data_IF_921432821480
#
_entry.id   IF_921432821480
#
_cell.length_a   1.000
_cell.length_b   1.000
_cell.length_c   1.000
_cell.angle_alpha   90.00
_cell.angle_beta   90.00
_cell.angle_gamma   90.00
#
_symmetry.space_group_name_H-M   'P 1'
#
loop_
_entity.id
_entity.type
_entity.pdbx_description
1 polymer ?
#
# COMPACT_ATOMS: atom_id res chain seq x y z
N UNK A 1 -7.93 4.18 18.93
CA UNK A 1 -7.45 3.72 17.29
C UNK A 1 -7.85 5.16 16.55
N UNK A 2 -6.71 6.11 16.20
CA UNK A 2 -7.11 7.08 15.54
C UNK A 2 -7.53 6.50 13.87
N UNK A 3 -7.93 6.54 12.82
CA UNK A 3 -7.69 6.58 11.27
C UNK A 3 -7.07 7.96 10.36
N UNK A 4 -6.21 7.65 10.13
CA UNK A 4 -5.88 8.62 9.11
C UNK A 4 -6.40 9.28 7.61
N UNK A 5 -6.20 7.93 7.28
CA UNK A 5 -6.81 7.44 5.58
C UNK A 5 -6.76 6.13 5.55
N UNK A 6 -7.83 6.18 4.66
CA UNK A 6 -8.32 5.06 4.59
C UNK A 6 -8.30 4.46 2.18
N UNK A 7 -8.17 3.67 2.22
CA UNK A 7 -7.98 3.41 0.74
C UNK A 7 -9.20 2.17 0.05
N UNK A 8 -10.26 3.20 0.40
CA UNK A 8 -11.31 2.46 -0.52
C UNK A 8 -11.58 1.82 -1.53
N UNK A 9 -10.99 2.59 -2.53
CA UNK A 9 -11.00 1.97 -4.13
C UNK A 9 -9.91 0.13 -4.02
N UNK A 10 -9.72 0.52 -3.40
CA UNK A 10 -9.06 -1.06 -3.22
C UNK A 10 -9.67 -2.31 -3.60
N UNK A 11 -10.67 -1.74 -2.62
CA UNK A 11 -11.56 -3.31 -2.81
C UNK A 11 -12.43 -3.35 -3.98
N UNK A 12 -12.32 -2.27 -4.88
CA UNK A 12 -13.06 -2.49 -6.06
C UNK A 12 -11.53 -3.09 -7.15
N UNK A 13 -10.29 -3.30 -7.03
CA UNK A 13 -9.36 -3.71 -7.48
C UNK A 13 -8.95 -5.14 -7.25
N UNK A 14 -9.50 -5.07 -6.18
CA UNK A 14 -8.09 -6.34 -5.40
C UNK A 14 -9.08 -7.22 -4.44
N UNK A 15 -8.77 -8.36 -4.32
CA UNK A 15 -9.60 -9.19 -3.55
C UNK A 15 -8.28 -9.43 -2.03
N UNK A 16 -8.72 -9.35 -1.15
CA UNK A 16 -7.83 -8.94 0.00
C UNK A 16 -7.89 -10.47 0.51
N UNK A 17 -6.40 -11.21 0.93
CA UNK A 17 -6.89 -12.20 1.42
C UNK A 17 -5.90 -12.21 3.08
N UNK A 18 -5.22 -11.33 3.47
CA UNK A 18 -4.57 -11.48 4.28
C UNK A 18 -3.88 -10.01 4.98
N UNK A 19 -4.03 -9.53 6.48
CA UNK A 19 -3.90 -8.58 6.69
C UNK A 19 -2.77 -7.85 7.10
N UNK A 20 -1.68 -7.16 7.19
CA UNK A 20 -0.59 -7.36 8.53
C UNK A 20 -0.43 -5.83 8.58
N UNK A 21 -0.16 -5.14 10.25
CA UNK A 21 0.21 -4.08 10.76
C UNK A 21 1.62 -4.28 10.73
N UNK A 22 1.88 -2.80 9.96
CA UNK A 22 3.58 -2.41 9.90
C UNK A 22 3.75 -1.01 10.72
N UNK A 23 4.94 -0.52 11.21
CA UNK A 23 5.12 0.39 11.76
C UNK A 23 5.39 1.13 10.22
N UNK A 24 5.80 2.38 10.52
CA UNK A 24 6.39 3.20 9.35
C UNK A 24 7.38 4.32 10.05
N UNK A 25 8.27 4.77 9.01
CA UNK A 25 9.61 5.34 9.27
C UNK A 25 9.41 6.35 8.78
N UNK A 26 9.35 7.36 9.52
CA UNK A 26 8.79 9.01 9.16
C UNK A 26 9.44 10.11 9.51
N UNK A 27 9.19 10.90 9.00
CA UNK A 27 10.47 12.25 9.55
C UNK A 27 8.99 12.81 10.52
N UNK A 28 10.14 13.84 11.46
CA UNK A 28 8.94 14.66 12.47
C UNK A 28 7.90 15.29 11.58
N UNK A 29 8.36 16.48 10.71
CA UNK A 29 7.02 16.52 9.66
C UNK A 29 6.18 16.32 8.89
N UNK A 30 6.72 14.60 8.27
CA UNK A 30 5.65 13.83 8.07
C UNK A 30 4.58 13.49 8.74
N UNK A 31 5.29 13.61 10.13
CA UNK A 31 4.58 12.60 10.69
C UNK A 31 3.11 14.12 11.26
N UNK A 32 3.55 14.92 11.59
CA UNK A 32 2.85 16.44 11.86
C UNK A 32 1.54 16.39 10.56
N UNK A 33 2.14 16.67 8.98
CA UNK A 33 1.68 16.54 8.10
C UNK A 33 0.22 15.21 8.01
N UNK A 34 0.36 14.02 8.19
CA UNK A 34 -0.36 13.10 8.71
C UNK A 34 -1.39 13.42 9.61
N UNK A 35 -0.94 13.55 10.66
CA UNK A 35 -2.28 13.81 11.64
C UNK A 35 -2.80 14.97 11.62
N UNK A 36 -2.30 16.00 10.44
CA UNK A 36 -3.14 17.41 9.88
C UNK A 36 -3.80 16.40 8.66
N UNK A 37 -4.10 15.55 8.45
CA UNK A 37 -4.60 15.11 7.09
C UNK A 37 -4.06 15.07 5.70
N UNK A 38 -2.80 15.43 5.98
CA UNK A 38 -1.96 15.86 4.65
C UNK A 38 -1.58 14.26 4.10
N UNK A 39 -2.50 13.73 3.94
CA UNK A 39 -1.64 11.86 3.85
C UNK A 39 -2.65 10.86 2.63
N UNK A 40 -2.31 10.56 2.11
CA UNK A 40 -3.23 9.72 0.71
C UNK A 40 -2.48 8.26 0.59
N UNK A 41 -2.97 7.53 0.63
CA UNK A 41 -2.70 6.12 0.82
C UNK A 41 -3.38 5.37 -0.74
N UNK A 42 -4.07 6.22 -1.28
CA UNK A 42 -5.12 5.06 -2.54
C UNK A 42 -4.20 4.55 -3.50
N UNK A 43 -2.82 5.16 -3.87
CA UNK A 43 -1.91 4.17 -4.67
C UNK A 43 -1.10 3.71 -3.78
N UNK A 44 -0.72 3.67 -2.54
CA UNK A 44 0.52 3.06 -1.90
C UNK A 44 0.62 1.45 -1.86
N UNK A 45 1.52 1.09 -2.42
CA UNK A 45 2.06 -0.75 -2.19
C UNK A 45 2.78 -0.96 -1.48
N UNK A 46 2.98 -1.99 -1.13
CA UNK A 46 4.70 -1.99 -0.55
C UNK A 46 4.99 -3.15 -1.36
N UNK A 47 6.64 -3.58 -1.18
CA UNK A 47 7.13 -4.23 -1.94
C UNK A 47 8.36 -4.76 -0.68
N UNK A 48 8.62 -5.93 -0.84
CA UNK A 48 9.89 -6.68 -0.23
C UNK A 48 11.19 -6.59 -0.89
N UNK A 49 11.76 -5.90 -0.84
CA UNK A 49 13.18 -6.43 -1.25
C UNK A 49 14.53 -6.09 -0.56
N UNK A 50 15.75 -7.32 -0.51
CA UNK A 50 16.38 -7.16 0.26
C UNK A 50 15.76 -7.77 1.69
N UNK A 51 15.17 -8.34 1.93
CA UNK A 51 14.45 -8.62 3.45
C UNK A 51 14.26 -7.29 3.79
N UNK A 52 13.79 -6.34 3.10
CA UNK A 52 13.45 -5.01 3.49
C UNK A 52 11.64 -4.90 2.65
N UNK A 53 10.88 -4.05 3.86
CA UNK A 53 9.22 -4.07 3.86
C UNK A 53 9.69 -2.09 3.07
N UNK A 54 9.25 -1.95 2.08
CA UNK A 54 9.31 -0.49 1.26
C UNK A 54 8.02 -0.23 0.62
N UNK A 55 7.26 0.69 1.40
CA UNK A 55 6.18 1.70 0.82
C UNK A 55 6.43 2.54 -0.28
N UNK A 56 5.54 2.07 -1.45
CA UNK A 56 5.74 2.91 -2.48
C UNK A 56 4.53 4.00 -2.34
N UNK A 57 4.52 5.11 -3.50
CA UNK A 57 3.19 5.64 -3.76
C UNK A 57 2.29 6.07 -2.88
N UNK A 58 3.06 6.16 -1.47
CA UNK A 58 1.90 6.84 -0.33
C UNK A 58 2.17 8.55 -0.22
N UNK A 59 1.43 9.07 -0.58
CA UNK A 59 1.68 10.66 -0.54
C UNK A 59 1.61 11.68 0.66
N UNK A 60 2.55 11.91 0.98
CA UNK A 60 1.95 12.72 2.36
C UNK A 60 2.34 14.02 2.08
N UNK A 61 1.36 15.53 1.93
CA UNK A 61 2.20 16.81 2.08
C UNK A 61 3.14 17.10 2.27
N UNK A 62 3.90 18.17 2.15
CA UNK A 62 4.79 19.30 3.00
C UNK A 62 4.38 19.46 4.11
N UNK A 63 4.62 19.51 5.34
CA UNK A 63 3.95 20.14 6.78
C UNK A 63 4.24 21.37 6.48
N UNK A 64 3.28 22.27 5.75
CA UNK A 64 3.91 23.79 5.75
C UNK A 64 4.87 24.71 6.48
N UNK A 65 5.01 24.25 8.02
CA UNK A 65 6.08 24.98 9.01
C UNK A 65 7.27 24.53 8.86
N UNK A 66 7.59 23.49 7.90
CA UNK A 66 8.90 22.68 8.10
C UNK A 66 9.61 23.59 6.90
N UNK A 67 9.22 24.05 6.14
CA UNK A 67 9.90 24.63 4.65
C UNK A 67 11.07 23.81 4.43
N UNK A 68 10.89 22.45 3.73
CA UNK A 68 11.48 21.55 3.07
C UNK A 68 11.36 21.85 1.88
N UNK A 69 12.82 22.63 1.40
CA UNK A 69 12.98 22.69 -0.27
C UNK A 69 12.65 21.72 -0.97
N UNK A 70 13.36 20.34 -0.48
CA UNK A 70 13.88 18.73 -1.12
C UNK A 70 12.83 17.84 -0.81
N UNK A 71 11.68 18.13 -0.33
CA UNK A 71 11.12 17.34 0.29
C UNK A 71 10.05 16.74 -0.57
N UNK A 72 10.26 15.60 -1.00
CA UNK A 72 9.40 14.43 -1.96
C UNK A 72 8.13 13.95 -1.38
N UNK A 73 6.92 14.35 -1.63
CA UNK A 73 6.10 13.73 -1.05
C UNK A 73 5.29 12.02 -1.56
N UNK A 74 6.07 11.75 -2.47
CA UNK A 74 5.90 10.60 -2.70
C UNK A 74 7.07 9.32 -2.44
N UNK A 75 8.06 9.86 -1.71
CA UNK A 75 9.59 9.05 -1.68
C UNK A 75 8.84 7.96 -0.78
N UNK A 76 9.69 6.69 -1.12
CA UNK A 76 9.63 5.35 -0.85
C UNK A 76 10.03 5.65 1.15
N UNK A 77 9.55 4.50 1.55
CA UNK A 77 9.09 4.68 3.15
C UNK A 77 9.65 3.52 3.84
N UNK A 78 10.15 3.23 4.56
CA UNK A 78 10.38 2.19 5.13
C UNK A 78 9.17 1.68 6.06
N UNK A 79 9.08 0.32 5.91
CA UNK A 79 7.87 -0.18 7.00
C UNK A 79 8.90 -0.93 7.77
N UNK A 80 8.15 -1.58 9.15
CA UNK A 80 8.46 -1.91 9.87
C UNK A 80 7.65 -3.46 10.22
N UNK A 81 8.50 -4.55 10.15
CA UNK A 81 7.61 -5.88 10.34
C UNK A 81 8.39 -6.74 10.58
N UNK A 82 8.20 -7.82 11.86
CA UNK A 82 8.89 -8.75 12.52
C UNK A 82 9.90 -9.94 11.37
N UNK A 83 11.02 -9.74 11.34
CA UNK A 83 11.81 -11.22 10.62
C UNK A 83 11.10 -12.35 9.80
N UNK A 84 9.70 -12.53 10.71
CA UNK A 84 9.42 -13.90 10.59
C UNK A 84 8.03 -12.95 9.40
N UNK A 85 7.65 -11.88 9.44
CA UNK A 85 6.41 -11.42 8.54
C UNK A 85 6.86 -11.29 7.40
N UNK A 86 8.27 -11.00 7.52
CA UNK A 86 8.92 -10.41 6.23
C UNK A 86 9.37 -11.70 5.15
N UNK A 87 9.80 -12.46 6.09
CA UNK A 87 9.89 -13.79 5.38
C UNK A 87 8.70 -14.61 4.64
N UNK A 88 7.27 -14.56 5.61
CA UNK A 88 6.26 -15.08 5.35
C UNK A 88 6.01 -14.23 3.95
N UNK A 89 5.71 -12.69 4.23
CA UNK A 89 5.34 -11.97 2.78
C UNK A 89 6.39 -12.21 1.70
N UNK A 90 7.56 -12.72 1.77
CA UNK A 90 8.30 -12.84 0.29
C UNK A 90 7.99 -14.47 0.19
N UNK A 91 7.69 -15.46 0.26
CA UNK A 91 6.45 -16.28 -0.14
C UNK A 91 5.34 -15.99 -0.57
N UNK A 92 4.76 -15.32 -0.07
CA UNK A 92 3.25 -15.28 -0.32
C UNK A 92 3.31 -14.52 -1.55
N UNK A 93 3.85 -13.30 -1.99
CA UNK A 93 3.97 -12.13 -2.90
C UNK A 93 4.94 -12.73 -4.02
N UNK A 94 5.27 -13.92 -3.87
CA UNK A 94 5.77 -14.30 -4.92
C UNK A 94 4.70 -15.40 -6.06
N UNK A 95 3.67 -15.54 -5.41
CA UNK A 95 2.59 -15.88 -6.09
C UNK A 95 2.04 -14.73 -7.32
N UNK A 96 1.90 -15.25 -8.55
CA UNK A 96 1.34 -14.84 -9.76
C UNK A 96 0.18 -13.84 -9.19
N UNK A 97 0.20 -12.93 -9.42
CA UNK A 97 -0.95 -11.72 -8.95
C UNK A 97 -1.01 -11.50 -7.19
N UNK A 98 -0.41 -11.88 -6.49
CA UNK A 98 -0.24 -11.21 -5.41
C UNK A 98 0.22 -9.96 -4.88
N UNK A 99 0.33 -9.09 -4.13
CA UNK A 99 0.72 -7.84 -4.18
C UNK A 99 0.07 -7.02 -3.07
N UNK A 100 0.87 -6.22 -2.01
CA UNK A 100 0.81 -6.18 -1.10
C UNK A 100 -0.02 -4.49 -0.90
N UNK A 101 -0.96 -3.99 -0.72
CA UNK A 101 -2.04 -2.44 -1.27
C UNK A 101 -1.60 -2.14 0.41
N UNK A 102 -1.61 -0.68 0.70
CA UNK A 102 -1.94 -0.21 1.88
C UNK A 102 -3.45 0.06 1.85
N UNK A 103 -4.14 -0.56 3.02
CA UNK A 103 -5.23 -0.06 3.28
C UNK A 103 -5.89 0.82 4.12
N UNK A 104 -5.06 0.92 5.30
CA UNK A 104 -5.21 2.04 6.29
C UNK A 104 -4.14 2.55 7.01
N UNK A 105 -4.08 3.92 7.36
CA UNK A 105 -3.01 4.64 8.20
C UNK A 105 -3.61 4.80 8.98
N UNK A 106 -3.39 4.46 10.25
CA UNK A 106 -3.37 4.62 11.56
C UNK A 106 -2.97 5.27 12.93
N UNK A 107 -3.23 5.46 13.64
CA UNK A 107 -2.71 5.66 15.14
C UNK A 107 -2.84 4.41 15.94
N UNK A 108 -1.95 3.68 16.61
CA UNK A 108 -2.47 3.18 18.10
C UNK A 108 -1.28 3.10 19.03
N UNK A 109 -1.77 3.26 20.01
CA UNK A 109 -0.80 3.32 21.22
C UNK A 109 0.46 4.82 21.04
N UNK A 110 -0.36 5.18 20.19
CA UNK A 110 1.04 6.68 19.92
C UNK A 110 1.62 6.49 18.86
N UNK A 111 1.80 5.50 17.76
CA UNK A 111 2.55 5.16 16.89
C UNK A 111 1.74 5.53 15.86
N UNK A 112 2.14 5.54 14.62
CA UNK A 112 1.12 5.98 13.22
C UNK A 112 2.02 4.53 12.34
N UNK A 113 0.74 3.69 12.00
CA UNK A 113 0.99 2.70 11.74
C UNK A 113 0.06 2.45 10.22
N UNK A 114 0.22 1.52 9.58
CA UNK A 114 -0.25 1.15 8.04
C UNK A 114 -0.12 0.08 7.92
N UNK A 115 -1.61 -0.42 7.69
CA UNK A 115 -2.23 -1.85 7.55
C UNK A 115 -2.01 -2.10 6.27
N UNK A 116 -1.33 -3.12 5.74
CA UNK A 116 -1.06 -3.32 4.53
C UNK A 116 -2.00 -5.06 4.10
N UNK A 117 -2.44 -5.08 3.28
CA UNK A 117 -3.05 -6.67 3.01
C UNK A 117 -2.59 -6.88 1.74
N UNK A 118 -2.36 -8.45 1.44
CA UNK A 118 -2.17 -8.86 0.51
C UNK A 118 -3.07 -9.29 -0.05
N UNK A 119 -2.86 -8.95 -1.52
CA UNK A 119 -4.38 -8.57 -2.38
C UNK A 119 -3.79 -9.23 -3.51
N UNK A 120 -4.83 -9.97 -4.13
CA UNK A 120 -5.16 -10.51 -5.42
C UNK A 120 -5.74 -9.64 -6.68
N UNK A 121 -5.42 -9.17 -7.53
CA UNK A 121 -6.38 -8.06 -8.77
C UNK A 121 -7.24 -8.91 -8.81
N UNK A 122 -8.27 -8.74 -8.86
CA UNK A 122 -9.70 -8.83 -9.42
C UNK A 122 -9.30 -8.60 -10.17
N UNK A 123 -10.15 -9.83 -11.43
CA UNK A 123 -9.78 -10.37 -12.21
C UNK A 123 -10.54 -9.45 -13.70
N UNK A 124 -10.29 -8.35 -14.05
CA UNK A 124 -10.91 -7.16 -15.30
C UNK A 124 -11.29 -7.97 -16.20
N UNK A 125 -9.93 -8.87 -16.60
CA UNK A 125 -10.19 -10.00 -17.36
C UNK A 125 -10.99 -10.71 -17.45
N UNK A 126 -11.48 -11.08 -16.47
CA UNK A 126 -12.64 -12.37 -16.11
C UNK A 126 -13.91 -11.56 -16.83
N UNK A 127 -13.79 -10.62 -16.51
CA UNK A 127 -15.67 -9.71 -16.42
C UNK A 127 -15.42 -9.29 -18.18
N UNK A 128 -14.57 -9.09 -18.64
CA UNK A 128 -14.27 -8.93 -20.13
C UNK A 128 -14.44 -10.01 -20.83
N UNK A 129 -13.40 -11.01 -20.30
CA UNK A 129 -13.75 -12.45 -20.86
C UNK A 129 -15.22 -12.84 -20.63
N UNK A 130 -15.74 -12.30 -19.99
CA UNK A 130 -17.54 -12.63 -19.80
C UNK A 130 -18.01 -12.05 -21.17
N UNK A 131 -17.72 -10.62 -21.44
CA UNK A 131 -18.18 -9.78 -22.32
C UNK A 131 -17.62 -10.38 -23.50
N UNK A 132 -16.15 -10.31 -23.56
CA UNK A 132 -16.20 -10.61 -25.57
C UNK A 132 -14.51 -11.43 -25.07
N UNK A 133 -15.16 -11.96 -24.06
CA UNK A 133 -14.19 -12.97 -23.74
C UNK A 133 -13.29 -13.69 -24.54
N UNK A 134 -14.07 -14.49 -25.48
CA UNK A 134 -13.57 -15.11 -26.40
C UNK A 134 -11.97 -13.80 -27.05
N UNK A 135 -12.43 -12.92 -27.72
CA UNK A 135 -11.70 -12.34 -28.33
C UNK A 135 -10.59 -11.56 -27.92
N UNK A 136 -10.64 -10.90 -26.49
CA UNK A 136 -10.00 -10.24 -25.87
C UNK A 136 -9.15 -10.76 -24.74
N UNK A 137 -9.67 -11.91 -24.39
CA UNK A 137 -9.39 -12.66 -23.10
C UNK A 137 -7.53 -12.77 -23.24
N UNK A 138 -7.18 -12.82 -24.26
CA UNK A 138 -5.75 -13.06 -24.23
C UNK A 138 -5.53 -12.13 -24.16
N UNK A 139 -5.82 -10.97 -24.27
CA UNK A 139 -4.72 -9.58 -24.45
C UNK A 139 -5.52 -9.05 -22.95
N UNK A 140 -6.52 -9.15 -22.36
CA UNK A 140 -7.09 -8.88 -20.90
C UNK A 140 -5.85 -9.26 -20.23
N UNK A 141 -5.54 -10.82 -20.48
CA UNK A 141 -4.96 -10.80 -19.22
C UNK A 141 -3.49 -10.58 -18.97
N UNK A 142 -3.01 -9.68 -20.30
CA UNK A 142 -1.70 -9.21 -19.94
C UNK A 142 -2.24 -7.67 -18.33
N UNK A 143 -3.22 -7.80 -18.40
CA UNK A 143 -2.54 -6.54 -17.75
C UNK A 143 -2.92 -6.98 -15.96
N UNK A 144 -2.39 -8.18 -16.09
CA UNK A 144 -2.27 -8.41 -14.24
C UNK A 144 -0.89 -8.73 -14.59
#
# INVERSE_FOLDING_TARGET
MKVFAKNTKAKNSYEFIEYFESGIVLTGPETKSIRNGGASIIHAFAIIDNEEAMLHEMNIESYKYANLEDYDPKATRKLLLHKREIKRLIGLTSTKGHTLVATKLFEKNGFIKVEIALAKGKKDYDKRDKIDNKRISKEIRKYK
#
